data_IF_122770467952
#
_entry.id   IF_122770467952
#
_cell.length_a   1.000
_cell.length_b   1.000
_cell.length_c   1.000
_cell.angle_alpha   90.00
_cell.angle_beta   90.00
_cell.angle_gamma   90.00
#
_symmetry.space_group_name_H-M   'P 1'
#
loop_
_entity.id
_entity.type
_entity.pdbx_description
1 polymer ?
#
# COMPACT_ATOMS: atom_id res chain seq x y z
N UNK A 1 -13.76 22.92 -0.60
CA UNK A 1 -15.28 22.68 0.29
C UNK A 1 -15.41 21.48 -0.10
N UNK A 2 -16.68 21.01 0.55
CA UNK A 2 -16.88 19.75 0.92
C UNK A 2 -18.31 19.84 1.78
N UNK A 3 -19.33 19.54 0.68
CA UNK A 3 -21.12 19.26 0.95
C UNK A 3 -21.43 17.90 1.35
N UNK A 4 -22.08 17.58 2.30
CA UNK A 4 -22.76 16.06 2.69
C UNK A 4 -24.09 16.21 2.34
N UNK A 5 -24.63 14.80 2.05
CA UNK A 5 -26.07 14.47 1.30
C UNK A 5 -26.22 13.27 2.38
N UNK A 6 -27.36 12.89 3.29
CA UNK A 6 -27.39 12.06 3.03
C UNK A 6 -28.19 11.68 2.26
N UNK A 7 -29.13 10.22 1.47
CA UNK A 7 -29.99 9.98 1.32
C UNK A 7 -31.29 9.25 1.27
N UNK A 8 -32.02 9.21 1.35
CA UNK A 8 -33.21 8.35 1.41
C UNK A 8 -33.15 6.66 0.71
N UNK A 9 -32.27 6.56 0.56
CA UNK A 9 -31.87 5.08 0.80
C UNK A 9 -30.63 4.72 1.27
N UNK A 10 -29.93 5.58 2.27
CA UNK A 10 -28.80 5.11 3.02
C UNK A 10 -27.78 5.39 2.58
N UNK A 11 -27.31 6.04 1.30
CA UNK A 11 -26.18 5.95 0.86
C UNK A 11 -26.21 7.72 1.01
N UNK A 12 -24.84 7.85 1.02
CA UNK A 12 -24.13 9.35 1.40
C UNK A 12 -23.14 9.66 -0.06
N UNK A 13 -23.20 11.46 0.47
CA UNK A 13 -23.04 11.52 -0.93
C UNK A 13 -22.22 12.63 -0.10
N UNK A 14 -20.41 12.96 -0.76
CA UNK A 14 -19.51 13.65 -0.38
C UNK A 14 -19.49 14.53 -1.76
N UNK A 15 -19.87 15.57 -1.97
CA UNK A 15 -19.72 16.36 -2.66
C UNK A 15 -17.96 17.21 -2.40
N UNK A 16 -17.33 17.23 -3.25
CA UNK A 16 -15.99 17.96 -3.50
C UNK A 16 -15.67 19.13 -4.48
N UNK A 17 -15.36 20.23 -4.03
CA UNK A 17 -15.04 21.14 -5.09
C UNK A 17 -13.63 22.04 -4.35
N UNK A 18 -12.66 21.63 -5.44
CA UNK A 18 -11.11 21.96 -5.29
C UNK A 18 -11.20 23.79 -5.73
N UNK A 19 -10.24 24.39 -5.20
CA UNK A 19 -9.54 25.87 -5.39
C UNK A 19 -9.01 25.67 -7.05
N UNK A 20 -9.05 26.42 -8.40
CA UNK A 20 -9.02 26.52 -9.26
C UNK A 20 -7.71 27.20 -9.78
N UNK A 21 -7.30 27.91 -8.67
CA UNK A 21 -6.05 28.51 -8.83
C UNK A 21 -4.58 27.92 -7.82
N UNK A 22 -5.04 26.47 -7.97
CA UNK A 22 -3.77 25.59 -7.37
C UNK A 22 -2.84 25.33 -8.27
N UNK A 23 -1.39 25.00 -7.62
CA UNK A 23 -0.63 24.36 -8.65
C UNK A 23 0.62 23.85 -7.64
N UNK A 24 0.92 23.02 -8.44
CA UNK A 24 2.36 21.83 -8.03
C UNK A 24 3.46 23.22 -7.49
N UNK A 25 4.44 22.57 -6.63
CA UNK A 25 5.66 23.07 -6.90
C UNK A 25 6.82 23.54 -8.67
N UNK A 26 6.15 22.48 -8.76
CA UNK A 26 6.68 22.86 -10.51
C UNK A 26 5.90 23.92 -11.28
N UNK A 27 4.76 23.98 -10.90
CA UNK A 27 4.11 25.22 -11.23
C UNK A 27 3.11 24.77 -12.34
N UNK A 28 2.65 23.23 -12.44
CA UNK A 28 1.61 22.48 -13.07
C UNK A 28 0.33 23.05 -12.13
N UNK A 29 -0.86 22.74 -12.82
CA UNK A 29 -2.20 23.01 -12.18
C UNK A 29 -2.47 21.93 -11.34
N UNK A 30 -3.23 22.47 -10.30
CA UNK A 30 -3.79 20.94 -9.74
C UNK A 30 -4.72 21.43 -10.09
N UNK A 31 -5.89 20.09 -10.59
CA UNK A 31 -6.84 19.73 -11.09
C UNK A 31 -7.59 18.14 -10.46
N UNK A 32 -8.75 18.00 -10.71
CA UNK A 32 -9.51 16.57 -9.94
C UNK A 32 -9.34 15.32 -10.87
N UNK A 33 -8.52 15.50 -11.56
CA UNK A 33 -7.95 14.04 -11.98
C UNK A 33 -6.77 13.71 -11.22
N UNK A 34 -6.12 14.60 -10.80
CA UNK A 34 -4.91 14.67 -9.39
C UNK A 34 -5.49 13.95 -8.06
N UNK A 35 -7.11 14.44 -7.92
CA UNK A 35 -7.26 13.87 -6.60
C UNK A 35 -7.83 12.67 -6.98
N UNK A 36 -8.55 12.50 -7.91
CA UNK A 36 -8.77 10.53 -8.56
C UNK A 36 -7.73 9.74 -8.48
N UNK A 37 -6.72 10.03 -9.62
CA UNK A 37 -5.48 9.34 -9.24
C UNK A 37 -4.93 8.86 -8.51
N UNK A 38 -4.78 9.79 -7.22
CA UNK A 38 -4.16 10.10 -5.30
C UNK A 38 -5.47 8.66 -5.03
N UNK A 39 -6.28 8.74 -5.28
CA UNK A 39 -7.85 7.95 -4.32
C UNK A 39 -7.47 6.80 -5.44
N UNK A 40 -7.31 6.45 -6.84
CA UNK A 40 -6.99 4.91 -7.34
C UNK A 40 -5.65 4.41 -7.11
N UNK A 41 -4.53 5.11 -6.48
CA UNK A 41 -3.26 4.57 -6.16
C UNK A 41 -3.44 4.16 -4.43
N UNK A 42 -4.32 5.07 -3.68
CA UNK A 42 -4.61 4.57 -2.29
C UNK A 42 -5.35 3.42 -2.41
N UNK A 43 -6.20 3.41 -3.67
CA UNK A 43 -7.42 1.93 -3.20
C UNK A 43 -6.51 0.83 -4.20
N UNK A 44 -5.75 1.04 -5.19
CA UNK A 44 -4.90 -0.61 -5.52
C UNK A 44 -4.71 -1.90 -5.00
N UNK A 45 -5.34 -2.86 -5.13
CA UNK A 45 -5.32 -3.78 -3.92
C UNK A 45 -3.53 -4.04 -3.88
N UNK A 46 -2.63 -3.38 -4.66
CA UNK A 46 -1.13 -3.68 -4.49
C UNK A 46 -0.98 -3.07 -3.62
N UNK A 47 -1.22 -1.43 -3.09
CA UNK A 47 -1.01 -0.67 -1.94
C UNK A 47 -0.84 -0.86 -0.89
N UNK A 48 0.25 -0.92 0.15
CA UNK A 48 1.34 -0.86 1.16
C UNK A 48 1.47 -0.02 1.69
N UNK A 49 0.76 1.18 1.51
CA UNK A 49 0.85 2.49 2.38
C UNK A 49 0.11 2.53 3.53
N UNK A 50 0.32 3.66 4.46
CA UNK A 50 -0.39 3.57 5.52
C UNK A 50 -1.67 3.78 5.31
N UNK A 51 -2.81 4.45 3.98
CA UNK A 51 -3.99 4.87 4.13
C UNK A 51 -4.78 3.58 4.39
N UNK A 52 -5.95 4.42 4.91
CA UNK A 52 -7.29 3.72 5.10
C UNK A 52 -7.93 3.67 4.35
N UNK A 53 -7.91 4.80 3.26
CA UNK A 53 -9.23 4.41 2.01
C UNK A 53 -10.16 3.78 1.78
N UNK A 54 -8.88 2.47 1.25
CA UNK A 54 -9.28 1.38 0.70
C UNK A 54 -10.88 0.46 1.81
N UNK A 55 -10.76 0.98 2.97
CA UNK A 55 -11.37 0.32 4.08
C UNK A 55 -12.57 1.27 4.30
N UNK A 56 -13.00 2.46 3.38
CA UNK A 56 -14.00 2.80 3.84
C UNK A 56 -15.31 2.35 3.08
N UNK A 57 -16.97 2.59 3.54
CA UNK A 57 -18.06 2.04 3.01
C UNK A 57 -17.62 3.08 0.66
N UNK A 58 -17.35 3.31 0.55
CA UNK A 58 -17.10 3.81 -0.93
C UNK A 58 -18.16 3.07 -1.74
N UNK A 59 -18.90 2.96 -2.30
CA UNK A 59 -19.51 2.35 -3.78
C UNK A 59 -18.90 1.97 -4.48
N UNK A 60 -18.71 0.39 -4.68
CA UNK A 60 -17.61 -0.54 -5.50
C UNK A 60 -15.94 -0.44 -5.29
N UNK A 61 -16.31 -0.48 -4.17
CA UNK A 61 -14.52 -0.23 -3.67
C UNK A 61 -14.00 -1.95 -3.66
N UNK A 62 -15.69 -2.53 -2.80
CA UNK A 62 -15.32 -3.90 -2.50
C UNK A 62 -14.60 -4.63 -3.79
N UNK A 63 -15.62 -4.51 -5.00
CA UNK A 63 -15.88 -5.17 -6.35
C UNK A 63 -14.40 -4.56 -7.41
N UNK A 64 -13.94 -3.38 -6.99
CA UNK A 64 -12.84 -2.73 -7.41
C UNK A 64 -11.14 -3.29 -6.86
N UNK A 65 -11.44 -4.01 -5.41
CA UNK A 65 -10.48 -4.53 -4.91
C UNK A 65 -10.46 -6.07 -5.09
N UNK A 66 -12.02 -6.94 -4.90
CA UNK A 66 -11.78 -8.30 -5.44
C UNK A 66 -10.89 -8.80 -6.92
N UNK A 67 -11.10 -9.96 -6.82
CA UNK A 67 -10.51 -10.96 -7.80
C UNK A 67 -9.34 -10.68 -7.91
N UNK A 68 -8.43 -9.43 -7.19
CA UNK A 68 -7.14 -9.54 -7.53
C UNK A 68 -6.03 -9.42 -6.04
N UNK A 69 -4.68 -10.47 -5.85
CA UNK A 69 -3.86 -10.48 -4.39
C UNK A 69 -2.42 -10.36 -5.16
N UNK A 70 -1.87 -9.74 -3.99
CA UNK A 70 -0.28 -9.79 -4.40
C UNK A 70 0.05 -11.29 -4.64
N UNK A 71 1.07 -11.49 -5.13
CA UNK A 71 2.26 -12.65 -5.36
C UNK A 71 2.29 -13.14 -4.36
N UNK A 72 2.90 -13.05 -3.15
CA UNK A 72 3.10 -13.16 -1.71
C UNK A 72 2.01 -13.68 -1.33
N UNK A 73 0.90 -13.11 -1.05
CA UNK A 73 0.00 -13.90 -0.63
C UNK A 73 -0.64 -15.02 -1.33
N UNK A 74 -0.73 -14.97 -2.51
CA UNK A 74 -1.54 -16.32 -3.38
C UNK A 74 0.05 -17.69 -2.81
N UNK A 75 0.93 -17.26 -3.11
CA UNK A 75 1.86 -18.39 -2.87
C UNK A 75 2.07 -19.21 -1.72
N UNK A 76 1.85 -18.09 -0.82
CA UNK A 76 1.52 -18.43 1.07
C UNK A 76 0.47 -19.53 0.82
N UNK A 77 -1.00 -19.12 0.59
CA UNK A 77 -1.95 -19.70 0.88
C UNK A 77 -1.69 -20.94 0.23
N UNK A 78 -1.44 -21.13 -1.30
CA UNK A 78 -1.21 -22.58 -1.95
C UNK A 78 -0.18 -23.44 -1.29
N UNK A 79 0.93 -22.76 -0.35
CA UNK A 79 1.48 -23.68 0.23
C UNK A 79 3.14 -24.13 -0.89
N UNK A 80 3.75 -24.68 0.08
CA UNK A 80 5.33 -25.00 -0.84
C UNK A 80 4.83 -26.06 -1.41
N UNK A 81 3.83 -27.10 -1.18
CA UNK A 81 3.60 -28.41 -2.19
C UNK A 81 2.79 -28.55 -3.28
N UNK A 82 2.01 -26.74 -3.77
CA UNK A 82 1.49 -26.60 -4.54
C UNK A 82 1.84 -27.21 -6.04
N UNK A 83 1.18 -27.65 -6.91
CA UNK A 83 1.31 -28.09 -8.54
C UNK A 83 0.52 -27.40 -9.23
N UNK A 84 -0.07 -26.19 -8.44
CA UNK A 84 -1.26 -25.54 -9.64
C UNK A 84 -0.66 -24.20 -10.17
N UNK A 85 -0.03 -23.93 -11.10
CA UNK A 85 0.47 -22.80 -11.12
C UNK A 85 -0.29 -22.06 -12.42
N UNK A 86 -1.65 -21.83 -12.36
CA UNK A 86 -2.46 -20.73 -13.42
C UNK A 86 -2.58 -19.57 -13.05
N UNK A 87 -1.95 -19.20 -11.86
CA UNK A 87 -1.60 -17.73 -11.60
C UNK A 87 0.22 -17.22 -11.45
N UNK A 88 0.66 -17.98 -10.93
CA UNK A 88 2.16 -18.07 -11.18
C UNK A 88 2.76 -19.07 -12.20
N UNK A 89 4.33 -18.54 -11.97
CA UNK A 89 5.24 -20.00 -12.59
C UNK A 89 5.90 -21.02 -11.31
N UNK A 90 6.12 -21.88 -11.74
CA UNK A 90 6.84 -22.88 -10.90
C UNK A 90 8.27 -22.17 -10.31
N UNK A 91 8.88 -21.70 -11.60
CA UNK A 91 10.03 -20.94 -10.82
C UNK A 91 9.93 -19.60 -9.59
N UNK A 92 8.82 -18.84 -10.20
CA UNK A 92 8.10 -17.53 -8.76
C UNK A 92 8.05 -18.95 -7.48
N UNK A 93 6.96 -19.71 -7.32
CA UNK A 93 6.81 -20.51 -6.63
C UNK A 93 7.90 -20.87 -5.57
N UNK A 94 8.89 -21.84 -6.34
CA UNK A 94 10.20 -21.93 -5.90
C UNK A 94 10.95 -21.26 -5.47
N UNK A 95 11.29 -19.83 -6.29
CA UNK A 95 11.76 -19.01 -5.26
C UNK A 95 11.03 -18.21 -3.84
N UNK A 96 10.04 -17.74 -3.62
CA UNK A 96 9.29 -17.66 -3.18
C UNK A 96 9.82 -18.90 -1.80
N UNK A 97 9.18 -20.26 -1.69
CA UNK A 97 9.61 -20.81 -0.57
C UNK A 97 10.95 -21.32 -0.21
N UNK A 98 12.13 -21.19 -1.37
CA UNK A 98 13.51 -20.63 -0.81
C UNK A 98 14.11 -19.88 -0.01
N UNK A 99 13.71 -18.72 -0.68
CA UNK A 99 13.49 -17.56 0.28
C UNK A 99 13.27 -17.82 1.86
N UNK A 100 11.44 -18.43 1.94
CA UNK A 100 11.26 -18.67 3.29
C UNK A 100 12.21 -19.32 4.15
N UNK A 101 12.30 -20.57 3.25
CA UNK A 101 12.89 -21.81 4.20
C UNK A 101 14.77 -21.20 4.67
N UNK A 102 14.98 -20.01 3.46
CA UNK A 102 16.73 -19.84 3.65
C UNK A 102 16.18 -18.43 4.73
N UNK A 103 15.98 -17.39 4.16
CA UNK A 103 15.93 -16.07 4.73
C UNK A 103 14.92 -15.88 5.75
N UNK A 104 13.58 -16.50 5.79
CA UNK A 104 12.67 -16.08 6.84
C UNK A 104 12.98 -17.11 8.02
N UNK A 105 13.41 -18.59 8.04
CA UNK A 105 14.00 -19.53 8.82
C UNK A 105 14.76 -18.53 9.73
N UNK A 106 15.58 -18.01 9.26
CA UNK A 106 16.79 -17.30 9.22
C UNK A 106 16.45 -15.65 10.15
N UNK A 107 15.33 -15.34 9.84
CA UNK A 107 14.77 -13.70 10.63
C UNK A 107 14.13 -14.71 11.87
N UNK A 108 13.21 -15.07 11.71
CA UNK A 108 12.71 -15.46 12.73
C UNK A 108 13.45 -16.90 14.30
N UNK A 109 14.52 -17.09 13.59
CA UNK A 109 15.49 -17.78 14.28
C UNK A 109 16.08 -16.25 14.90
N UNK A 110 16.87 -15.25 14.66
CA UNK A 110 17.30 -14.04 15.41
C UNK A 110 16.57 -13.45 16.14
N UNK A 111 15.28 -13.21 16.12
CA UNK A 111 14.13 -13.15 16.97
C UNK A 111 14.41 -14.34 18.45
N UNK A 112 14.33 -15.54 18.02
CA UNK A 112 14.37 -16.93 19.19
C UNK A 112 15.63 -16.39 19.94
N UNK A 113 16.81 -16.39 18.89
CA UNK A 113 18.24 -16.21 19.80
C UNK A 113 18.03 -14.59 20.71
N UNK A 114 17.54 -13.52 20.20
CA UNK A 114 17.64 -12.32 20.75
C UNK A 114 16.42 -12.76 22.18
N UNK A 115 15.80 -13.08 22.33
CA UNK A 115 14.38 -13.86 23.24
C UNK A 115 15.50 -14.60 24.34
N UNK A 116 15.85 -15.68 23.71
CA UNK A 116 17.00 -16.43 24.45
C UNK A 116 18.09 -15.78 25.48
N UNK A 117 18.32 -14.56 24.86
CA UNK A 117 19.80 -13.50 25.55
C UNK A 117 19.24 -12.98 26.16
N UNK A 118 17.92 -12.12 25.75
CA UNK A 118 17.33 -10.82 26.31
C UNK A 118 16.05 -11.43 27.21
N UNK A 119 15.51 -12.50 26.82
CA UNK A 119 13.55 -12.33 27.22
C UNK A 119 13.62 -13.66 28.40
N UNK A 120 14.71 -14.31 28.79
CA UNK A 120 14.15 -15.66 30.16
C UNK A 120 13.94 -16.60 29.49
N UNK A 121 14.06 -16.44 27.86
CA UNK A 121 13.67 -17.80 27.31
C UNK A 121 14.52 -19.22 27.35
N UNK A 122 14.31 -20.10 27.67
CA UNK A 122 15.48 -21.29 27.41
C UNK A 122 15.63 -21.37 25.53
N UNK A 123 16.96 -21.47 25.46
CA UNK A 123 17.64 -21.63 24.38
C UNK A 123 16.53 -23.34 23.34
N UNK A 124 16.57 -22.93 22.44
CA UNK A 124 15.13 -23.85 21.75
C UNK A 124 14.25 -24.06 21.78
N UNK A 125 13.64 -23.16 22.80
CA UNK A 125 11.56 -22.93 22.87
C UNK A 125 11.45 -21.87 22.07
N UNK A 126 11.14 -22.46 21.05
CA UNK A 126 10.85 -21.25 20.01
C UNK A 126 9.52 -20.78 20.43
N UNK A 127 8.74 -21.72 20.76
CA UNK A 127 7.02 -21.25 21.30
C UNK A 127 7.12 -19.98 22.36
N UNK A 128 7.58 -20.22 23.51
CA UNK A 128 8.10 -19.18 24.55
C UNK A 128 8.52 -18.15 23.84
N UNK A 129 9.73 -17.84 23.18
CA UNK A 129 10.35 -17.42 22.58
C UNK A 129 9.50 -15.89 21.35
N UNK A 130 8.30 -16.86 20.38
CA UNK A 130 7.30 -16.13 19.87
C UNK A 130 5.89 -15.32 20.83
N UNK A 131 5.64 -16.57 21.92
CA UNK A 131 4.54 -15.94 22.76
C UNK A 131 5.06 -14.66 23.84
N UNK A 132 6.58 -14.51 23.90
CA UNK A 132 7.26 -13.25 24.77
C UNK A 132 7.52 -12.28 23.33
N UNK A 133 7.38 -12.77 22.00
CA UNK A 133 7.70 -11.41 20.98
C UNK A 133 6.09 -10.97 20.84
N UNK A 134 5.33 -12.16 21.18
CA UNK A 134 3.69 -11.33 20.82
C UNK A 134 3.01 -12.59 19.62
N UNK A 135 3.62 -13.40 19.57
CA UNK A 135 2.82 -14.33 18.32
C UNK A 135 2.46 -15.85 19.28
N UNK A 136 1.39 -16.26 19.09
CA UNK A 136 1.22 -17.39 19.43
C UNK A 136 1.01 -18.50 18.43
N UNK A 137 1.76 -19.23 18.91
CA UNK A 137 2.24 -21.04 18.20
C UNK A 137 2.10 -21.92 18.78
N UNK A 138 1.74 -23.17 17.73
CA UNK A 138 1.17 -24.46 18.23
C UNK A 138 2.54 -24.77 19.21
N UNK A 139 2.28 -26.01 20.10
CA UNK A 139 3.37 -26.53 20.58
C UNK A 139 3.77 -27.27 19.82
N UNK A 140 5.35 -27.82 20.01
CA UNK A 140 6.25 -28.35 18.96
C UNK A 140 6.81 -26.83 17.29
N UNK A 141 5.67 -26.07 17.71
CA UNK A 141 6.04 -24.99 16.45
C UNK A 141 8.06 -24.77 16.56
N UNK A 142 8.39 -24.69 15.26
CA UNK A 142 9.66 -24.14 14.91
C UNK A 142 9.79 -22.54 14.42
N UNK A 143 11.23 -22.20 13.63
CA UNK A 143 11.50 -21.21 13.05
C UNK A 143 10.69 -20.79 11.92
N UNK A 144 10.40 -22.03 11.24
CA UNK A 144 9.78 -21.76 10.07
C UNK A 144 8.10 -21.59 10.53
N UNK A 145 7.21 -22.24 11.23
CA UNK A 145 6.18 -21.99 11.55
C UNK A 145 6.15 -20.55 12.32
N UNK A 146 7.17 -20.12 12.72
CA UNK A 146 7.25 -18.38 13.53
C UNK A 146 7.17 -17.85 12.24
N UNK A 147 7.93 -17.90 11.19
CA UNK A 147 8.06 -17.08 10.35
C UNK A 147 7.16 -16.89 9.09
N UNK A 148 6.12 -18.01 9.42
CA UNK A 148 4.52 -18.49 8.77
C UNK A 148 3.80 -17.18 9.75
N UNK A 149 3.80 -17.57 10.81
CA UNK A 149 2.90 -16.50 12.06
C UNK A 149 3.26 -15.22 11.61
N UNK A 150 3.77 -15.15 11.66
CA UNK A 150 4.85 -13.19 11.29
C UNK A 150 4.08 -13.18 9.62
N UNK A 151 4.65 -13.99 9.18
CA UNK A 151 3.80 -13.80 7.66
C UNK A 151 2.00 -13.60 7.40
N UNK A 152 1.65 -14.11 8.30
CA UNK A 152 0.08 -13.85 8.15
C UNK A 152 -0.14 -12.97 8.83
N UNK A 153 0.39 -12.26 9.84
CA UNK A 153 -0.18 -11.00 10.42
C UNK A 153 0.02 -10.26 9.64
N UNK A 154 1.18 -9.91 8.88
CA UNK A 154 1.58 -8.47 7.89
C UNK A 154 0.58 -8.66 6.46
N UNK A 155 -0.27 -9.94 6.52
CA UNK A 155 -0.44 -10.05 4.99
C UNK A 155 0.77 -10.32 4.27
N UNK A 156 1.64 -11.16 3.96
CA UNK A 156 2.97 -11.08 3.52
C UNK A 156 3.42 -9.91 2.93
N UNK A 157 3.65 -8.76 3.62
CA UNK A 157 4.12 -7.80 3.31
C UNK A 157 5.36 -7.45 3.70
N UNK A 158 6.61 -8.16 3.10
CA UNK A 158 7.96 -8.34 3.39
C UNK A 158 8.30 -6.61 4.00
N UNK A 159 7.52 -5.42 3.36
CA UNK A 159 7.86 -4.57 3.89
C UNK A 159 7.70 -4.19 5.68
N UNK A 160 6.30 -4.46 5.67
CA UNK A 160 5.69 -3.89 6.89
C UNK A 160 6.32 -5.61 8.16
N UNK A 161 7.01 -6.75 7.79
CA UNK A 161 6.85 -6.86 8.46
C UNK A 161 8.55 -7.10 9.24
N UNK A 162 9.30 -6.10 8.84
CA UNK A 162 10.26 -5.55 8.98
C UNK A 162 10.33 -4.92 10.00
N UNK A 163 9.07 -4.54 10.72
CA UNK A 163 8.79 -4.16 11.96
C UNK A 163 9.23 -5.09 13.41
N UNK A 164 9.16 -6.67 12.79
CA UNK A 164 9.91 -7.71 13.82
C UNK A 164 11.50 -7.87 13.63
N UNK A 165 11.97 -6.84 12.96
CA UNK A 165 13.83 -7.20 13.27
C UNK A 165 14.14 -7.14 14.63
N UNK A 166 14.97 -7.99 14.44
CA UNK A 166 15.87 -8.46 15.81
C UNK A 166 16.78 -8.27 15.54
N UNK A 167 17.24 -8.53 14.51
CA UNK A 167 19.20 -8.88 13.91
C UNK A 167 18.96 -8.42 12.45
N UNK A 168 19.26 -9.41 11.43
CA UNK A 168 19.77 -9.26 10.23
C UNK A 168 18.36 -8.43 9.56
N UNK A 169 17.94 -7.03 8.85
CA UNK A 169 17.05 -6.56 8.52
C UNK A 169 16.29 -7.86 7.04
N UNK A 170 15.18 -8.11 7.40
CA UNK A 170 14.64 -9.25 6.10
C UNK A 170 14.81 -8.92 4.50
N UNK A 171 15.22 -7.80 3.93
CA UNK A 171 15.41 -7.12 2.97
C UNK A 171 17.35 -7.26 2.63
N UNK A 172 17.57 -8.17 3.53
CA UNK A 172 19.25 -8.48 3.59
C UNK A 172 19.00 -10.15 3.62
N UNK A 173 18.14 -10.74 4.11
CA UNK A 173 17.80 -12.06 4.27
C UNK A 173 16.95 -12.87 2.52
N UNK A 174 16.12 -12.03 2.00
CA UNK A 174 15.64 -12.25 1.09
C UNK A 174 16.12 -11.89 -0.37
N UNK A 175 16.09 -12.42 -1.36
CA UNK A 175 16.14 -11.86 -2.64
C UNK A 175 15.75 -10.73 -2.80
N UNK A 176 16.01 -10.04 -3.67
CA UNK A 176 15.17 -8.82 -3.87
C UNK A 176 14.05 -8.71 -5.04
N UNK A 177 14.35 -9.99 -5.68
CA UNK A 177 12.86 -9.98 -6.96
C UNK A 177 11.95 -10.91 -5.65
N UNK A 178 12.25 -11.38 -5.06
CA UNK A 178 10.85 -11.98 -4.01
C UNK A 178 10.53 -11.40 -3.11
N UNK A 179 11.46 -10.41 -2.53
CA UNK A 179 11.27 -9.32 -1.64
C UNK A 179 10.02 -8.17 -2.35
N UNK A 180 9.99 -8.35 -3.19
CA UNK A 180 8.86 -7.61 -4.32
C UNK A 180 7.82 -8.01 -4.57
N UNK A 181 7.34 -9.53 -4.34
CA UNK A 181 5.79 -10.06 -4.51
C UNK A 181 4.98 -9.37 -4.00
N UNK A 182 4.89 -8.82 -2.63
CA UNK A 182 3.89 -8.36 -2.14
C UNK A 182 3.42 -6.73 -2.74
N UNK A 183 4.17 -6.60 -3.88
CA UNK A 183 4.33 -5.15 -4.91
C UNK A 183 3.41 -6.01 -6.21
N UNK A 184 3.38 -7.34 -6.14
CA UNK A 184 2.74 -7.90 -7.70
C UNK A 184 1.70 -8.52 -7.83
N UNK A 185 0.45 -7.34 -8.59
CA UNK A 185 -0.76 -7.36 -8.37
C UNK A 185 -1.18 -8.67 -9.32
N UNK A 186 -1.47 -9.84 -8.93
CA UNK A 186 -2.04 -10.58 -9.42
C UNK A 186 -4.14 -11.28 -9.24
N UNK A 187 -4.23 -10.97 -10.93
CA UNK A 187 -5.53 -11.06 -10.99
C UNK A 187 -6.24 -12.71 -11.32
N UNK A 188 -7.05 -13.22 -10.20
CA UNK A 188 -7.61 -14.32 -9.62
C UNK A 188 -8.86 -14.68 -10.20
N UNK A 189 -9.93 -13.55 -10.58
CA UNK A 189 -11.61 -13.31 -10.36
C UNK A 189 -11.89 -12.23 -11.21
N UNK A 190 -13.39 -12.10 -11.37
CA UNK A 190 -13.74 -11.12 -11.66
C UNK A 190 -13.74 -9.93 -10.82
N UNK A 191 -12.75 -8.72 -11.19
CA UNK A 191 -12.77 -7.83 -10.48
C UNK A 191 -13.30 -6.65 -11.28
N UNK A 192 -13.64 -5.19 -10.56
CA UNK A 192 -14.43 -3.90 -11.13
C UNK A 192 -13.29 -3.26 -12.05
N UNK A 193 -13.45 -2.76 -12.95
CA UNK A 193 -12.54 -1.96 -13.67
C UNK A 193 -12.23 -0.36 -12.68
N UNK A 194 -13.45 -0.06 -12.65
CA UNK A 194 -13.80 1.47 -11.47
C UNK A 194 -14.26 1.08 -10.18
N UNK A 195 -14.03 2.40 -9.91
CA UNK A 195 -15.15 2.45 -8.18
C UNK A 195 -15.85 3.64 -8.62
N UNK A 196 -16.92 3.03 -8.46
CA UNK A 196 -18.23 3.58 -8.88
C UNK A 196 -18.68 4.50 -7.71
N UNK A 197 -18.32 4.64 -6.98
CA UNK A 197 -18.17 5.81 -5.88
C UNK A 197 -17.36 6.77 -5.83
N UNK A 198 -16.47 6.44 -6.82
CA UNK A 198 -15.52 7.80 -7.51
C UNK A 198 -16.08 8.64 -8.02
N UNK A 199 -16.89 9.60 -8.35
CA UNK A 199 -17.05 10.16 -9.64
C UNK A 199 -16.65 11.59 -9.93
N UNK A 200 -16.36 12.20 -10.76
CA UNK A 200 -15.82 13.08 -11.61
C UNK A 200 -17.39 13.87 -11.89
N UNK A 201 -17.15 15.11 -11.55
CA UNK A 201 -18.10 15.67 -11.50
C UNK A 201 -18.05 17.10 -11.99
N UNK A 202 -16.75 17.51 -12.41
CA UNK A 202 -16.04 18.56 -13.31
C UNK A 202 -14.71 18.66 -13.79
N UNK A 203 -14.00 19.61 -13.74
CA UNK A 203 -12.38 19.33 -13.88
C UNK A 203 -12.30 20.05 -12.47
N UNK A 204 -12.74 20.51 -11.68
CA UNK A 204 -12.56 20.84 -9.71
C UNK A 204 -13.49 20.69 -9.02
N UNK A 205 -14.60 19.46 -9.88
CA UNK A 205 -15.41 18.90 -8.79
C UNK A 205 -15.68 17.24 -8.95
N UNK A 206 -16.01 16.53 -8.17
CA UNK A 206 -16.48 15.46 -8.18
C UNK A 206 -17.25 14.96 -6.70
N UNK A 207 -17.99 13.55 -6.99
CA UNK A 207 -18.61 12.88 -5.62
C UNK A 207 -17.85 11.85 -5.66
N UNK A 208 -17.75 11.71 -4.04
CA UNK A 208 -17.69 10.82 -3.53
C UNK A 208 -19.24 9.89 -2.67
N UNK A 209 -19.58 8.50 -3.33
CA UNK A 209 -20.61 7.88 -2.85
C UNK A 209 -20.39 6.59 -1.83
N UNK A 210 -20.65 6.99 -0.64
CA UNK A 210 -20.59 6.05 0.37
C UNK A 210 -21.82 4.96 0.56
N UNK A 211 -21.91 3.69 0.48
CA UNK A 211 -22.67 2.48 0.74
C UNK A 211 -23.65 3.28 2.32
N UNK A 212 -23.19 3.56 3.26
CA UNK A 212 -23.56 4.29 4.37
C UNK A 212 -23.07 5.29 5.03
N UNK A 213 -23.41 6.14 6.60
CA UNK A 213 -22.55 7.32 6.54
C UNK A 213 -21.35 6.58 8.04
N UNK A 214 -20.51 7.08 7.61
CA UNK A 214 -19.03 6.42 8.64
C UNK A 214 -18.93 8.03 9.39
N UNK A 215 -18.71 7.66 10.81
CA UNK A 215 -17.89 8.80 11.23
C UNK A 215 -16.61 9.77 11.21
N UNK A 216 -15.80 9.04 10.42
CA UNK A 216 -14.55 9.29 9.99
C UNK A 216 -14.22 9.36 8.83
N UNK A 217 -15.41 9.57 8.03
CA UNK A 217 -15.07 9.60 6.21
C UNK A 217 -14.91 10.86 5.88
N UNK A 218 -15.30 11.95 6.52
CA UNK A 218 -14.48 13.06 5.50
C UNK A 218 -13.25 13.71 6.50
N UNK A 219 -13.02 12.98 7.02
CA UNK A 219 -11.51 12.63 7.51
C UNK A 219 -10.64 12.01 6.12
N UNK A 220 -11.68 10.59 5.96
CA UNK A 220 -10.41 9.84 5.47
C UNK A 220 -10.36 10.37 3.87
N UNK A 221 -11.74 11.23 3.46
CA UNK A 221 -11.65 11.28 2.10
C UNK A 221 -10.39 12.54 2.08
N UNK A 222 -10.15 13.24 2.80
CA UNK A 222 -8.80 14.35 2.52
C UNK A 222 -7.75 13.83 2.07
N UNK A 223 -7.55 13.20 1.11
CA UNK A 223 -6.43 12.24 0.77
C UNK A 223 -5.11 13.72 0.34
N UNK A 224 -3.84 13.14 0.23
CA UNK A 224 -2.51 13.57 -0.21
C UNK A 224 -2.83 13.51 -1.51
N UNK A 225 -3.01 15.02 -2.42
CA UNK A 225 -3.41 14.89 -3.61
C UNK A 225 -1.52 14.77 -4.38
N UNK A 226 -1.34 13.32 -5.20
CA UNK A 226 -0.26 13.24 -6.04
C UNK A 226 -0.36 13.69 -7.41
N UNK A 227 0.51 14.56 -7.56
CA UNK A 227 0.18 14.82 -9.40
C UNK A 227 0.22 13.79 -10.26
N UNK A 228 -0.61 13.62 -11.16
CA UNK A 228 -0.24 12.22 -12.24
C UNK A 228 0.73 12.55 -13.45
N UNK A 229 0.41 14.09 -13.59
CA UNK A 229 2.01 14.01 -14.83
C UNK A 229 3.18 13.49 -14.06
N UNK A 230 2.97 13.55 -13.26
CA UNK A 230 4.38 12.88 -12.17
C UNK A 230 4.50 11.11 -11.90
N UNK A 231 3.63 11.25 -11.11
CA UNK A 231 3.24 10.20 -10.70
C UNK A 231 2.87 8.82 -11.55
N UNK A 232 2.01 9.07 -12.20
CA UNK A 232 1.61 8.02 -13.14
C UNK A 232 1.36 8.50 -14.52
N UNK A 233 1.15 8.25 -15.51
CA UNK A 233 1.45 8.29 -17.15
C UNK A 233 0.41 8.98 -17.52
N UNK A 234 0.07 10.99 -17.93
CA UNK A 234 -0.84 10.96 -18.56
C UNK A 234 -1.52 10.52 -19.99
N UNK A 235 -0.81 9.81 -20.49
CA UNK A 235 -1.22 8.88 -21.67
C UNK A 235 -2.33 7.57 -21.79
N UNK A 236 -2.04 7.22 -20.28
CA UNK A 236 -2.84 6.04 -19.51
C UNK A 236 -3.79 6.81 -18.86
N UNK A 237 -4.56 8.08 -18.95
CA UNK A 237 -5.36 8.59 -18.13
C UNK A 237 -6.31 8.93 -19.13
N UNK A 238 -7.21 8.19 -18.88
CA UNK A 238 -8.83 8.19 -19.35
C UNK A 238 -10.06 8.19 -18.80
N UNK A 239 -10.60 9.01 -17.64
CA UNK A 239 -11.30 9.06 -16.74
C UNK A 239 -12.55 8.02 -17.83
N UNK A 240 -13.16 8.44 -18.59
CA UNK A 240 -14.54 8.31 -19.52
C UNK A 240 -14.47 6.56 -19.78
N UNK A 241 -13.01 6.19 -19.88
CA UNK A 241 -12.54 4.66 -20.37
C UNK A 241 -12.43 4.00 -19.14
N UNK A 242 -12.27 4.48 -18.03
CA UNK A 242 -12.04 3.86 -16.52
C UNK A 242 -10.16 3.42 -16.67
N UNK A 243 -9.56 4.20 -16.87
CA UNK A 243 -8.25 4.14 -16.91
C UNK A 243 -7.56 5.61 -15.78
N UNK A 244 -6.68 5.01 -15.09
CA UNK A 244 -6.43 6.15 -14.37
C UNK A 244 -5.03 6.72 -13.91
N UNK A 245 -4.27 6.53 -15.32
CA UNK A 245 -2.66 6.52 -15.38
C UNK A 245 -2.09 5.71 -14.82
N UNK A 246 -2.38 4.58 -14.41
CA UNK A 246 -1.91 3.75 -13.86
C UNK A 246 -2.05 2.52 -14.53
N UNK A 247 -1.00 0.95 -14.64
CA UNK A 247 -2.16 -0.47 -14.97
C UNK A 247 -2.44 -0.84 -12.80
N UNK A 248 -3.71 -1.04 -13.07
CA UNK A 248 -4.04 -1.78 -11.34
C UNK A 248 -3.18 -2.96 -11.64
N UNK A 249 -2.92 -3.24 -10.47
CA UNK A 249 -2.42 -3.98 -9.41
C UNK A 249 -0.54 -3.63 -9.52
N UNK A 250 -0.25 -2.55 -10.37
CA UNK A 250 0.95 -2.71 -10.79
C UNK A 250 1.39 -0.85 -10.43
N UNK A 251 1.68 -0.22 -8.88
CA UNK A 251 2.29 0.67 -8.19
C UNK A 251 4.38 1.04 -9.09
N UNK A 252 4.53 -0.24 -9.39
CA UNK A 252 6.28 -0.06 -9.70
C UNK A 252 6.56 1.52 -10.07
N UNK A 253 6.20 2.10 -10.91
CA UNK A 253 6.43 3.52 -12.05
C UNK A 253 6.05 4.49 -10.98
N UNK A 254 5.11 4.27 -9.78
CA UNK A 254 4.69 5.45 -8.91
C UNK A 254 6.28 4.80 -7.93
N UNK A 255 6.09 4.05 -6.91
CA UNK A 255 7.49 3.60 -6.34
C UNK A 255 8.35 3.98 -6.30
N UNK A 256 9.09 4.06 -7.90
CA UNK A 256 10.22 4.35 -8.49
C UNK A 256 10.89 5.94 -8.00
N UNK A 257 9.49 6.78 -7.73
CA UNK A 257 9.34 8.72 -8.34
C UNK A 257 9.25 8.91 -6.10
N UNK A 258 8.84 7.88 -5.69
CA UNK A 258 8.60 8.16 -4.28
C UNK A 258 10.11 8.77 -3.27
N UNK A 259 10.83 8.48 -4.07
CA UNK A 259 12.38 9.41 -3.19
C UNK A 259 12.48 10.55 -3.47
N UNK A 260 11.91 10.93 -4.81
CA UNK A 260 12.24 12.52 -5.13
C UNK A 260 10.86 12.90 -5.34
N UNK A 261 10.06 13.32 -4.10
CA UNK A 261 8.26 13.48 -4.05
C UNK A 261 8.53 14.76 -4.30
N UNK A 262 7.58 14.92 -5.45
CA UNK A 262 6.74 16.46 -6.09
C UNK A 262 5.62 16.68 -5.59
N UNK A 263 4.99 17.97 -5.16
CA UNK A 263 3.68 18.05 -4.40
C UNK A 263 3.46 20.01 -4.63
N UNK A 264 2.54 20.21 -3.65
CA UNK A 264 2.37 21.70 -3.36
C UNK A 264 2.21 22.03 -2.17
N UNK A 265 3.23 21.40 -1.24
CA UNK A 265 3.26 21.91 -0.24
C UNK A 265 4.29 23.19 -0.29
N UNK A 266 4.75 23.51 1.03
CA UNK A 266 5.28 24.81 1.22
C UNK A 266 6.66 24.69 1.09
N UNK A 267 7.41 23.32 1.00
CA UNK A 267 8.41 23.50 0.84
C UNK A 267 8.76 22.21 -0.36
N UNK A 268 9.83 22.32 -1.07
CA UNK A 268 10.21 20.96 -1.86
C UNK A 268 11.31 20.68 -1.68
N UNK A 269 11.48 18.85 -2.38
CA UNK A 269 12.23 18.01 -1.95
C UNK A 269 13.63 18.72 -2.68
N UNK A 270 15.01 18.47 -2.45
CA UNK A 270 16.24 18.89 -3.04
C UNK A 270 17.14 18.30 -2.98
N UNK A 271 17.36 17.23 -1.68
CA UNK A 271 18.31 16.08 -1.66
C UNK A 271 17.81 15.10 -0.55
N UNK A 272 18.44 13.92 -0.56
CA UNK A 272 18.32 13.31 0.55
C UNK A 272 20.50 13.14 0.51
N UNK A 273 21.09 13.02 1.96
CA UNK A 273 22.66 13.12 2.28
C UNK A 273 22.94 12.70 3.39
N UNK A 274 23.52 11.77 3.88
CA UNK A 274 23.85 11.59 5.07
C UNK A 274 22.85 11.42 6.23
N UNK A 275 21.67 10.81 6.09
CA UNK A 275 20.56 10.87 7.09
C UNK A 275 19.58 12.15 7.07
N UNK A 276 19.99 13.02 6.26
CA UNK A 276 19.65 14.07 6.39
C UNK A 276 18.68 14.59 4.76
N UNK A 277 17.56 15.02 5.35
CA UNK A 277 16.51 15.66 4.03
C UNK A 277 16.58 16.71 3.91
N UNK A 278 16.81 17.51 2.93
CA UNK A 278 17.22 18.66 2.56
C UNK A 278 15.74 19.46 1.81
N UNK A 279 15.80 20.71 2.02
CA UNK A 279 13.88 20.81 1.20
C UNK A 279 14.55 22.86 1.27
N UNK A 280 14.02 23.17 0.37
CA UNK A 280 13.82 24.45 -0.12
C UNK A 280 12.43 25.18 -0.52
N UNK A 281 12.53 26.53 -0.48
CA UNK A 281 10.81 26.90 -0.03
C UNK A 281 10.29 26.97 -1.28
N UNK A 282 9.05 26.26 -1.52
CA UNK A 282 8.38 26.46 -2.68
C UNK A 282 7.33 27.73 -2.95
N UNK A 283 8.12 28.23 -4.07
CA UNK A 283 7.43 29.78 -4.66
C UNK A 283 6.51 29.66 -5.42
N UNK A 284 5.61 28.61 -5.21
CA UNK A 284 4.49 28.35 -5.64
C UNK A 284 3.30 27.86 -5.05
N UNK A 285 3.80 28.27 -3.74
CA UNK A 285 2.91 27.58 -2.57
C UNK A 285 1.63 28.42 -2.41
N UNK A 286 0.57 28.15 -2.49
CA UNK A 286 -0.52 29.23 -2.59
C UNK A 286 -0.58 30.01 -1.23
N UNK A 287 -0.12 29.66 -0.22
CA UNK A 287 -0.28 31.25 0.98
C UNK A 287 1.08 31.84 0.86
N UNK A 288 1.70 32.23 -0.20
CA UNK A 288 2.97 32.93 -0.36
C UNK A 288 4.11 31.54 0.13
N UNK A 289 5.57 32.37 -0.64
CA UNK A 289 6.51 31.60 -0.03
C UNK A 289 7.09 31.77 1.25
N UNK A 290 6.81 30.27 1.99
CA UNK A 290 7.64 30.11 3.17
C UNK A 290 8.88 31.03 3.26
N UNK A 291 9.04 31.13 4.88
CA UNK A 291 10.39 32.05 5.76
C UNK A 291 10.93 30.82 6.15
#
# INVERSE_FOLDING_TARGET
DMEVTENEDGTVYYDFTLRDDLVFSDGTPIDIDDVIFSMYVLSDPTYDGSSTLYSQPILGMEEYRSGMSTLSVLLAAAGEDNTDYTYWTEDQQKAFWDAVNDGGVKFAQEIVDYMVANGGVEEGDVVSAAAGWGFELPEGADAKAFFLAIGDQYGWNFSSMEAETAGTALADLIPEDVYNYPTVGVETGDSADYIEGIQKTGDYSMRVVATEIAANMGYQLAVTIAPLHYYGDESQYDYDNHKFGFEKGDLSGIRSKTTQPLGAGPYTFKEYSNGTVYLVANPNYYNGEPK
#
